data_IF_181613808789
#
_entry.id   IF_181613808789
#
_cell.length_a   1.000
_cell.length_b   1.000
_cell.length_c   1.000
_cell.angle_alpha   90.00
_cell.angle_beta   90.00
_cell.angle_gamma   90.00
#
_symmetry.space_group_name_H-M   'P 1'
#
loop_
_entity.id
_entity.type
_entity.pdbx_description
1 polymer ?
#
# COMPACT_ATOMS: atom_id res chain seq x y z
N UNK A 1 -20.32 59.67 13.58
CA UNK A 1 -19.35 60.17 12.95
C UNK A 1 -17.79 59.97 13.60
N UNK A 2 -16.92 59.25 13.24
CA UNK A 2 -15.51 58.97 13.61
C UNK A 2 -15.30 58.66 15.09
N UNK A 3 -14.71 57.91 15.84
CA UNK A 3 -12.75 57.93 15.87
C UNK A 3 -12.80 56.62 16.14
N UNK A 4 -11.91 55.56 15.76
CA UNK A 4 -10.55 55.16 16.39
C UNK A 4 -10.18 55.15 17.56
N UNK A 5 -9.52 54.25 18.07
CA UNK A 5 -8.34 52.79 17.75
C UNK A 5 -7.47 52.38 18.92
N UNK A 6 -6.73 51.88 18.57
CA UNK A 6 -5.09 51.11 19.13
C UNK A 6 -5.38 50.46 20.31
N UNK A 7 -5.20 49.42 20.48
CA UNK A 7 -3.44 48.72 20.64
C UNK A 7 -2.72 48.73 22.04
N UNK A 8 -3.33 47.79 22.29
CA UNK A 8 -2.46 47.21 23.65
C UNK A 8 -1.38 46.47 23.70
N UNK A 9 -0.06 46.78 23.11
CA UNK A 9 0.84 45.54 23.21
C UNK A 9 1.20 45.75 24.55
N UNK A 10 1.51 44.46 25.13
CA UNK A 10 1.94 43.89 26.15
C UNK A 10 2.80 42.54 26.11
N UNK A 11 4.10 43.14 25.84
CA UNK A 11 5.72 42.39 25.65
C UNK A 11 6.38 41.71 27.12
N UNK A 12 6.40 40.99 28.01
CA UNK A 12 7.09 40.47 28.83
C UNK A 12 6.89 38.92 28.40
N UNK A 13 8.55 38.57 28.29
CA UNK A 13 9.09 37.25 28.71
C UNK A 13 10.53 37.37 29.06
N UNK A 14 10.83 36.97 30.13
CA UNK A 14 12.08 36.83 30.94
C UNK A 14 12.49 35.30 30.46
N UNK A 15 13.90 35.70 30.13
CA UNK A 15 15.44 35.47 30.51
C UNK A 15 14.92 33.58 30.86
N UNK A 16 15.91 32.73 29.93
CA UNK A 16 16.78 31.84 30.36
C UNK A 16 17.76 31.29 29.20
N UNK A 17 18.85 31.63 30.30
CA UNK A 17 20.59 30.86 29.74
C UNK A 17 20.51 29.54 29.97
N UNK A 18 21.37 28.73 29.02
CA UNK A 18 22.08 27.33 29.60
C UNK A 18 21.42 26.22 29.00
N UNK A 19 22.08 25.53 27.98
CA UNK A 19 23.02 24.41 28.22
C UNK A 19 24.23 24.04 27.43
N UNK A 20 25.10 23.08 27.87
CA UNK A 20 26.00 22.62 26.27
C UNK A 20 25.34 21.23 26.03
N UNK A 21 24.95 21.10 24.59
CA UNK A 21 24.75 19.58 24.43
C UNK A 21 25.51 18.87 24.14
N UNK A 22 26.02 17.52 24.37
CA UNK A 22 26.62 16.88 24.40
C UNK A 22 26.54 15.96 23.41
N UNK A 23 27.39 15.50 22.65
CA UNK A 23 27.52 15.13 21.31
C UNK A 23 27.10 13.21 21.36
N UNK A 24 25.76 12.88 21.38
CA UNK A 24 25.44 11.61 20.98
C UNK A 24 26.17 10.71 19.97
N UNK A 25 27.06 10.00 20.41
CA UNK A 25 27.82 8.52 19.74
C UNK A 25 26.79 7.53 19.17
N UNK A 26 26.58 7.89 17.82
CA UNK A 26 25.69 7.23 17.57
C UNK A 26 25.36 5.71 17.04
N UNK A 27 24.83 5.17 17.58
CA UNK A 27 24.98 3.34 17.83
C UNK A 27 25.08 2.82 16.41
N UNK A 28 25.35 1.74 15.56
CA UNK A 28 25.74 1.17 14.48
C UNK A 28 24.37 1.11 14.06
N UNK A 29 24.26 1.83 12.79
CA UNK A 29 23.34 1.62 12.17
C UNK A 29 22.76 0.37 11.24
N UNK A 30 21.96 -0.91 12.21
CA UNK A 30 22.19 -1.78 11.82
C UNK A 30 20.96 -1.67 10.30
N UNK A 31 21.77 -2.09 9.08
CA UNK A 31 21.33 -2.10 7.63
C UNK A 31 19.97 -2.71 7.87
N UNK A 32 19.12 -2.00 7.58
CA UNK A 32 17.09 -2.03 7.19
C UNK A 32 17.86 -3.55 5.99
N UNK A 33 17.01 -4.50 6.90
CA UNK A 33 16.72 -5.67 5.74
C UNK A 33 16.37 -4.72 3.89
N UNK A 34 17.39 -5.07 3.10
CA UNK A 34 16.69 -4.89 1.56
C UNK A 34 15.55 -5.27 1.44
N UNK A 35 14.57 -4.42 1.04
CA UNK A 35 13.55 -5.01 0.78
C UNK A 35 13.53 -5.79 -0.86
N UNK A 36 12.49 -6.89 -0.69
CA UNK A 36 12.55 -7.89 -1.81
C UNK A 36 12.14 -6.70 -3.20
N UNK A 37 12.90 -6.58 -4.30
CA UNK A 37 12.74 -6.29 -5.75
C UNK A 37 10.89 -5.68 -5.76
N UNK A 38 10.71 -4.67 -5.84
CA UNK A 38 9.34 -4.45 -6.38
C UNK A 38 8.90 -5.64 -7.19
N UNK A 39 7.74 -6.66 -7.03
CA UNK A 39 7.07 -7.01 -8.26
C UNK A 39 6.56 -6.07 -9.50
N UNK A 40 7.09 -6.39 -10.73
CA UNK A 40 6.60 -5.27 -11.36
C UNK A 40 5.18 -5.49 -12.00
N UNK A 41 4.78 -4.38 -12.76
CA UNK A 41 3.33 -3.73 -12.52
C UNK A 41 2.15 -4.72 -12.66
N UNK A 42 2.72 -6.65 -12.54
CA UNK A 42 1.38 -6.82 -12.53
C UNK A 42 0.35 -6.85 -11.37
N UNK A 43 0.02 -6.00 -11.29
CA UNK A 43 -1.50 -6.12 -10.23
C UNK A 43 -2.70 -4.58 -10.14
N UNK A 44 -3.37 -4.71 -10.33
CA UNK A 44 -4.27 -3.49 -10.33
C UNK A 44 -5.74 -3.68 -9.02
N UNK A 45 -5.86 -4.82 -8.97
CA UNK A 45 -7.08 -4.78 -7.59
C UNK A 45 -6.41 -4.59 -6.17
N UNK A 46 -5.23 -5.33 -5.88
CA UNK A 46 -4.42 -4.89 -4.02
C UNK A 46 -3.94 -3.45 -3.92
N UNK A 47 -3.55 -3.07 -5.43
CA UNK A 47 -3.04 -1.74 -5.05
C UNK A 47 -3.83 -0.24 -5.29
N UNK A 48 -5.27 -1.16 -5.74
CA UNK A 48 -6.13 -0.05 -5.91
C UNK A 48 -7.01 0.23 -4.89
N UNK A 49 -8.55 0.47 -4.59
CA UNK A 49 -9.50 0.37 -3.71
C UNK A 49 -9.93 -0.55 -2.85
N UNK A 50 -9.61 -1.89 -3.69
CA UNK A 50 -9.71 -3.23 -3.07
C UNK A 50 -8.54 -3.31 -1.53
N UNK A 51 -7.60 -2.66 -2.12
CA UNK A 51 -6.51 -3.04 -1.10
C UNK A 51 -6.08 -2.26 0.01
N UNK A 52 -6.96 -1.02 -0.20
CA UNK A 52 -7.34 0.12 0.87
C UNK A 52 -6.88 -0.04 2.56
N UNK A 53 -7.43 -1.34 2.98
CA UNK A 53 -7.66 -2.00 4.21
C UNK A 53 -6.47 -3.00 4.24
N UNK A 54 -5.58 -2.98 3.44
CA UNK A 54 -4.64 -4.14 3.63
C UNK A 54 -3.27 -3.42 3.86
N UNK A 55 -2.34 -4.27 5.06
CA UNK A 55 -0.79 -3.39 5.04
C UNK A 55 0.11 -3.32 3.72
N UNK A 56 1.18 -3.44 3.92
CA UNK A 56 2.08 -3.24 2.88
C UNK A 56 2.57 -4.68 2.39
N UNK A 57 2.65 -5.65 3.93
CA UNK A 57 2.76 -6.83 3.57
C UNK A 57 1.54 -7.56 2.95
N UNK A 58 0.54 -7.41 3.19
CA UNK A 58 -0.65 -8.06 2.84
C UNK A 58 -0.96 -8.12 1.25
N UNK A 59 -0.10 -6.43 0.71
CA UNK A 59 -0.61 -5.94 -0.39
C UNK A 59 0.61 -6.78 -1.46
N UNK A 60 1.66 -6.97 -0.46
CA UNK A 60 2.74 -7.51 -1.19
C UNK A 60 2.68 -9.28 -1.83
N UNK A 61 1.72 -9.78 -0.92
CA UNK A 61 1.56 -11.20 -0.56
C UNK A 61 0.08 -11.37 -1.99
N UNK A 62 -0.80 -10.43 -2.17
CA UNK A 62 -1.55 -10.64 -2.70
C UNK A 62 -1.38 -10.19 -4.21
N UNK A 63 -0.41 -9.03 -4.26
CA UNK A 63 0.15 -8.68 -6.17
C UNK A 63 0.98 -9.97 -6.32
N UNK A 64 1.44 -10.64 -5.77
CA UNK A 64 2.03 -11.82 -6.01
C UNK A 64 1.02 -12.74 -6.17
N UNK A 65 0.49 -13.20 -5.83
CA UNK A 65 -0.62 -14.17 -6.08
C UNK A 65 -1.83 -13.84 -7.05
N UNK A 66 -1.75 -12.27 -7.24
CA UNK A 66 -2.60 -11.94 -8.51
C UNK A 66 -1.83 -12.17 -9.83
N UNK A 67 -0.18 -11.92 -10.09
CA UNK A 67 0.56 -11.96 -10.60
C UNK A 67 0.82 -13.77 -11.23
N UNK A 68 0.85 -14.99 -10.29
CA UNK A 68 0.59 -15.81 -10.33
C UNK A 68 -0.74 -16.47 -11.15
N UNK A 69 -1.91 -16.28 -10.56
CA UNK A 69 -3.32 -16.26 -10.95
C UNK A 69 -3.55 -16.07 -12.79
N UNK A 70 -2.58 -14.86 -12.76
CA UNK A 70 -2.64 -14.51 -13.78
C UNK A 70 -2.13 -15.28 -15.14
N UNK A 71 -0.51 -15.56 -14.62
CA UNK A 71 0.40 -16.20 -15.38
C UNK A 71 -0.12 -18.07 -15.25
N UNK A 72 -0.85 -18.64 -14.81
CA UNK A 72 -0.70 -19.77 -14.83
C UNK A 72 -2.18 -20.12 -15.02
N UNK A 73 -3.44 -19.11 -15.10
CA UNK A 73 -4.65 -18.98 -15.59
C UNK A 73 -5.44 -19.97 -13.94
N UNK A 74 -4.73 -20.06 -13.34
CA UNK A 74 -5.49 -20.78 -11.78
C UNK A 74 -5.63 -19.81 -10.37
N UNK A 75 -6.73 -20.30 -10.02
CA UNK A 75 -6.80 -19.74 -8.59
C UNK A 75 -5.67 -19.75 -7.72
N UNK A 76 -5.28 -18.86 -7.40
CA UNK A 76 -3.92 -18.35 -6.19
C UNK A 76 -4.22 -18.04 -5.05
N UNK A 77 -3.98 -18.39 -3.73
CA UNK A 77 -4.33 -18.06 -2.29
C UNK A 77 -3.72 -16.86 -2.01
N UNK A 78 -3.49 -16.50 -0.83
CA UNK A 78 -2.56 -15.63 0.06
C UNK A 78 -2.79 -15.84 1.31
N UNK A 79 -1.88 -15.62 1.87
CA UNK A 79 -1.75 -14.94 3.42
C UNK A 79 -1.23 -13.88 3.64
N UNK A 80 -1.63 -12.29 4.31
CA UNK A 80 -0.53 -11.37 5.04
C UNK A 80 -0.64 -12.14 6.31
N UNK A 81 0.49 -11.42 6.80
CA UNK A 81 1.31 -11.29 8.12
C UNK A 81 0.24 -11.10 9.33
N UNK A 82 -0.23 -9.59 9.10
CA UNK A 82 -1.57 -9.34 10.02
C UNK A 82 -2.95 -10.09 9.75
N UNK A 83 -2.79 -11.14 9.63
CA UNK A 83 -3.88 -12.36 9.56
C UNK A 83 -5.15 -11.58 8.53
N UNK A 84 -5.24 -10.99 7.45
CA UNK A 84 -5.57 -10.51 5.98
C UNK A 84 -5.34 -11.69 5.54
N UNK A 85 -5.81 -12.43 4.74
CA UNK A 85 -5.98 -13.20 3.50
C UNK A 85 -6.89 -13.37 2.22
N UNK A 86 -6.89 -14.26 1.29
CA UNK A 86 -7.73 -14.00 0.10
C UNK A 86 -7.30 -15.25 -0.71
N UNK A 87 -7.99 -14.88 -1.73
CA UNK A 87 -7.60 -15.51 -2.89
C UNK A 87 -8.04 -15.17 -4.39
N UNK A 88 -7.41 -15.41 -5.32
CA UNK A 88 -7.20 -14.39 -6.77
C UNK A 88 -8.17 -15.67 -7.69
N UNK A 89 -9.05 -15.50 -8.41
CA UNK A 89 -9.72 -16.31 -9.27
C UNK A 89 -9.54 -15.72 -10.25
N UNK A 90 -9.19 -15.95 -11.50
CA UNK A 90 -9.02 -15.62 -13.01
C UNK A 90 -10.44 -16.41 -13.50
N UNK A 91 -10.75 -15.72 -14.58
CA UNK A 91 -11.64 -16.06 -15.11
C UNK A 91 -11.50 -17.03 -16.35
N UNK A 92 -11.73 -17.84 -17.52
CA UNK A 92 -11.98 -18.39 -18.99
C UNK A 92 -10.35 -16.59 -19.81
N UNK A 93 -10.02 -17.26 -20.60
CA UNK A 93 -8.98 -16.57 -21.40
C UNK A 93 -9.70 -15.60 -22.57
N UNK A 94 -10.22 -14.77 -22.99
CA UNK A 94 -10.76 -14.22 -24.07
C UNK A 94 -10.01 -13.17 -24.64
N UNK A 95 -8.70 -14.24 -26.01
CA UNK A 95 -7.70 -13.52 -26.53
C UNK A 95 -6.44 -13.41 -25.53
N UNK A 96 -6.10 -12.23 -25.26
CA UNK A 96 -4.96 -11.70 -24.35
C UNK A 96 -5.28 -11.47 -22.92
N UNK A 97 -6.88 -11.10 -23.08
CA UNK A 97 -7.38 -10.39 -21.74
C UNK A 97 -8.05 -11.92 -20.91
N UNK A 98 -8.24 -11.52 -19.82
CA UNK A 98 -8.58 -12.12 -18.86
C UNK A 98 -9.72 -11.70 -18.17
N UNK A 99 -10.94 -11.91 -17.13
CA UNK A 99 -11.42 -11.44 -15.90
C UNK A 99 -10.84 -12.24 -14.38
N UNK A 100 -10.53 -10.90 -13.38
CA UNK A 100 -10.39 -11.23 -11.84
C UNK A 100 -11.47 -11.27 -11.50
N UNK A 101 -11.80 -12.09 -10.24
CA UNK A 101 -12.31 -11.97 -8.95
C UNK A 101 -11.47 -12.28 -8.10
N UNK A 102 -11.14 -10.94 -7.45
CA UNK A 102 -10.10 -11.35 -6.29
C UNK A 102 -10.99 -11.13 -4.50
N UNK A 103 -11.16 -11.78 -3.74
CA UNK A 103 -11.96 -11.35 -2.67
C UNK A 103 -10.74 -11.88 -1.35
N UNK A 104 -10.70 -10.93 -0.87
CA UNK A 104 -10.14 -10.72 0.32
C UNK A 104 -10.99 -10.74 1.90
N UNK A 105 -10.10 -11.18 2.78
CA UNK A 105 -10.83 -11.59 4.12
C UNK A 105 -10.03 -10.45 5.26
N UNK A 106 -10.51 -8.88 5.50
CA UNK A 106 -10.35 -8.34 6.47
C UNK A 106 -10.84 -8.21 8.15
N UNK A 107 -10.30 -8.71 8.66
CA UNK A 107 -11.09 -8.92 9.82
C UNK A 107 -12.52 -10.23 9.71
N UNK A 108 -12.07 -10.98 8.99
CA UNK A 108 -13.12 -12.24 8.70
C UNK A 108 -14.55 -11.65 7.82
N UNK A 109 -14.06 -10.21 7.88
CA UNK A 109 -15.25 -9.54 6.61
C UNK A 109 -14.65 -9.77 5.28
N UNK A 110 -15.48 -10.55 4.26
CA UNK A 110 -14.93 -10.71 2.60
C UNK A 110 -14.77 -8.89 2.04
N UNK A 111 -14.48 -8.61 1.33
CA UNK A 111 -14.54 -7.74 0.03
C UNK A 111 -14.23 -7.92 -1.30
N UNK A 112 -14.88 -7.78 -2.13
CA UNK A 112 -14.21 -8.77 -3.35
C UNK A 112 -14.38 -7.48 -4.30
N UNK A 113 -13.34 -7.57 -5.00
CA UNK A 113 -12.88 -6.66 -6.61
C UNK A 113 -12.95 -7.44 -7.77
N UNK A 114 -13.23 -6.86 -8.69
CA UNK A 114 -13.14 -7.48 -10.09
C UNK A 114 -12.64 -6.24 -11.03
N UNK A 115 -11.67 -7.54 -11.86
CA UNK A 115 -11.39 -6.59 -13.23
C UNK A 115 -10.89 -7.24 -14.24
N UNK A 116 -10.15 -6.69 -15.44
CA UNK A 116 -9.50 -7.35 -16.31
C UNK A 116 -8.93 -6.83 -16.80
N UNK A 117 -7.63 -8.21 -16.86
CA UNK A 117 -6.35 -7.80 -17.14
C UNK A 117 -6.07 -8.67 -18.72
N UNK A 118 -5.21 -7.98 -20.00
CA UNK A 118 -4.38 -8.12 -20.79
C UNK A 118 -2.99 -8.66 -20.80
N UNK A 119 -2.63 -9.13 -21.64
CA UNK A 119 -1.58 -9.28 -22.04
C UNK A 119 -0.63 -8.42 -22.63
N UNK A 120 0.34 -7.95 -22.35
CA UNK A 120 1.38 -7.13 -23.11
C UNK A 120 2.49 -7.50 -23.54
N UNK A 121 2.80 -8.82 -24.03
CA UNK A 121 3.99 -9.20 -24.34
C UNK A 121 4.22 -10.87 -23.30
N UNK A 122 5.23 -10.17 -22.60
CA UNK A 122 4.94 -11.45 -21.53
C UNK A 122 4.13 -10.74 -20.41
N UNK A 123 4.19 -9.41 -20.31
CA UNK A 123 3.53 -9.19 -19.22
C UNK A 123 1.53 -8.52 -18.73
N UNK A 124 1.72 -8.76 -17.85
CA UNK A 124 -0.02 -8.44 -17.72
C UNK A 124 -0.44 -7.12 -17.35
N UNK A 125 -1.76 -6.25 -17.55
CA UNK A 125 -1.46 -5.29 -16.90
C UNK A 125 -3.06 -4.96 -16.85
N UNK A 126 -3.79 -4.36 -16.14
CA UNK A 126 -5.31 -4.15 -15.38
C UNK A 126 -5.90 -3.61 -16.21
N UNK A 127 -6.68 -4.14 -16.96
CA UNK A 127 -7.69 -3.07 -18.11
C UNK A 127 -8.71 -2.83 -16.97
N UNK A 128 -8.97 -1.34 -16.28
CA UNK A 128 -9.75 -0.84 -15.38
C UNK A 128 -10.09 0.51 -16.29
#
# INVERSE_FOLDING_TARGET
>A
MHFVARAGFALTVLISLSACNATPAEPPVVAAPTAPPAPPPYAGLPSGSLGQALDAASKTAANKAEAAALASGERKTWRGESGAYGYIAPGAANGDCRDLTHTIYVNGRPNVGKGTACKSGESWKLNG
#
